data_IF_743786363394
#
_entry.id   IF_743786363394
#
_cell.length_a   1.000
_cell.length_b   1.000
_cell.length_c   1.000
_cell.angle_alpha   90.00
_cell.angle_beta   90.00
_cell.angle_gamma   90.00
#
_symmetry.space_group_name_H-M   'P 1'
#
loop_
_entity.id
_entity.type
_entity.pdbx_description
1 polymer ?
#
# COMPACT_ATOMS: atom_id res chain seq x y z
N UNK A 1 -20.24 66.95 -35.54
CA UNK A 1 -19.43 66.11 -35.75
C UNK A 1 -19.41 65.68 -34.28
N UNK A 2 -20.03 64.68 -33.84
CA UNK A 2 -20.36 63.75 -31.91
C UNK A 2 -18.96 62.96 -32.41
N UNK A 3 -18.11 63.48 -31.34
CA UNK A 3 -17.20 62.50 -30.88
C UNK A 3 -17.38 61.55 -29.83
N UNK A 4 -17.52 60.38 -29.69
CA UNK A 4 -17.83 59.15 -29.03
C UNK A 4 -16.66 59.23 -28.05
N UNK A 5 -16.76 59.08 -27.07
CA UNK A 5 -16.07 58.53 -25.72
C UNK A 5 -15.25 57.09 -25.49
N UNK A 6 -13.95 57.18 -25.56
CA UNK A 6 -13.47 55.31 -25.50
C UNK A 6 -13.97 54.50 -24.79
N UNK A 7 -14.59 53.68 -24.65
CA UNK A 7 -15.24 52.15 -24.06
C UNK A 7 -13.64 51.92 -22.87
N UNK A 8 -13.70 52.30 -22.09
CA UNK A 8 -12.72 51.67 -20.79
C UNK A 8 -12.96 50.04 -20.21
N UNK A 9 -12.14 49.56 -21.05
CA UNK A 9 -12.49 48.11 -21.10
C UNK A 9 -11.89 47.88 -19.38
N UNK A 10 -12.87 47.36 -18.67
CA UNK A 10 -12.13 46.76 -17.32
C UNK A 10 -11.75 45.57 -17.21
N UNK A 11 -10.77 44.98 -17.65
CA UNK A 11 -10.52 43.77 -17.27
C UNK A 11 -11.00 43.17 -15.59
N UNK A 12 -12.03 42.18 -16.12
CA UNK A 12 -12.35 41.21 -14.59
C UNK A 12 -11.14 40.23 -14.27
N UNK A 13 -10.65 40.48 -13.53
CA UNK A 13 -9.67 39.92 -12.74
C UNK A 13 -10.15 38.88 -11.73
N UNK A 14 -10.88 37.94 -12.43
CA UNK A 14 -11.55 36.87 -11.27
C UNK A 14 -10.64 36.15 -11.04
N UNK A 15 -9.80 36.52 -9.48
CA UNK A 15 -9.11 36.05 -8.86
C UNK A 15 -9.65 34.71 -8.05
N UNK A 16 -9.31 33.62 -8.78
CA UNK A 16 -9.92 32.28 -8.14
C UNK A 16 -8.70 32.00 -6.98
N UNK A 17 -9.49 32.80 -6.05
CA UNK A 17 -9.05 32.16 -4.81
C UNK A 17 -9.03 30.45 -4.10
N UNK A 18 -8.54 29.82 -5.33
CA UNK A 18 -8.33 28.66 -4.58
C UNK A 18 -7.55 28.49 -2.91
N UNK A 19 -8.58 28.56 -2.26
CA UNK A 19 -8.26 28.32 -0.95
C UNK A 19 -7.17 26.95 -0.85
N UNK A 20 -5.87 26.90 -1.03
CA UNK A 20 -4.86 26.05 -0.90
C UNK A 20 -4.83 25.33 0.53
N UNK A 21 -5.81 24.32 0.19
CA UNK A 21 -6.08 23.63 1.24
C UNK A 21 -4.91 23.12 2.37
N UNK A 22 -4.45 23.78 3.42
CA UNK A 22 -3.35 23.19 4.01
C UNK A 22 -2.85 21.41 4.13
N UNK A 23 -1.89 21.17 3.38
CA UNK A 23 -1.51 20.03 3.27
C UNK A 23 -1.41 19.27 4.60
N UNK A 24 -2.06 17.72 4.89
CA UNK A 24 -1.77 17.37 6.41
C UNK A 24 -0.73 17.35 6.58
N UNK A 25 -0.37 16.85 7.70
CA UNK A 25 1.11 16.08 7.79
C UNK A 25 0.80 14.57 7.80
N UNK A 26 1.51 14.40 8.29
CA UNK A 26 1.82 12.35 7.83
C UNK A 26 1.33 12.04 9.33
N UNK A 27 1.16 12.41 10.02
CA UNK A 27 0.46 11.84 11.81
C UNK A 27 -0.93 12.13 11.42
N UNK A 28 -1.29 13.30 11.07
CA UNK A 28 -2.84 13.89 11.12
C UNK A 28 -3.67 12.55 10.25
N UNK A 29 -2.78 12.50 8.89
CA UNK A 29 -3.17 11.28 7.29
C UNK A 29 -3.61 10.13 7.69
N UNK A 30 -2.58 9.27 9.05
CA UNK A 30 -2.29 8.28 9.69
C UNK A 30 -3.72 8.09 10.33
N UNK A 31 -3.98 9.36 11.00
CA UNK A 31 -4.82 9.22 12.46
C UNK A 31 -6.06 9.10 11.74
N UNK A 32 -6.59 9.92 10.88
CA UNK A 32 -7.96 10.26 9.70
C UNK A 32 -8.35 8.65 9.53
N UNK A 33 -7.03 8.06 8.99
CA UNK A 33 -7.26 6.83 7.53
C UNK A 33 -6.99 5.52 8.54
N UNK A 34 -6.85 5.61 9.97
CA UNK A 34 -6.10 4.46 10.89
C UNK A 34 -7.54 3.14 10.80
N UNK A 35 -8.90 4.00 10.50
CA UNK A 35 -9.56 2.60 10.77
C UNK A 35 -9.51 2.19 9.64
N UNK A 36 -9.32 2.37 8.25
CA UNK A 36 -9.23 2.08 6.96
C UNK A 36 -7.98 1.16 6.54
N UNK A 37 -6.77 1.78 7.39
CA UNK A 37 -5.98 1.12 6.92
C UNK A 37 -5.84 0.25 8.05
N UNK A 38 -6.53 -0.48 8.95
CA UNK A 38 -6.05 -1.58 9.77
C UNK A 38 -7.19 -2.84 8.95
N UNK A 39 -8.00 -2.48 8.25
CA UNK A 39 -8.91 -3.73 7.62
C UNK A 39 -8.59 -3.28 6.27
N UNK A 40 -7.60 -2.57 5.63
CA UNK A 40 -6.90 -2.90 4.71
C UNK A 40 -5.78 -4.01 5.48
N UNK A 41 -5.03 -3.97 6.28
CA UNK A 41 -4.14 -4.81 6.65
C UNK A 41 -5.07 -5.84 6.98
N UNK A 42 -5.90 -5.94 7.68
CA UNK A 42 -6.37 -7.06 8.40
C UNK A 42 -6.97 -8.27 7.14
N UNK A 43 -7.15 -7.46 6.02
CA UNK A 43 -7.91 -8.46 4.83
C UNK A 43 -7.09 -9.08 4.44
N UNK A 44 -5.27 -8.74 4.29
CA UNK A 44 -4.18 -9.19 3.78
C UNK A 44 -3.94 -10.35 4.89
N UNK A 45 -3.73 -10.17 6.36
CA UNK A 45 -3.21 -11.19 7.32
C UNK A 45 -4.31 -11.92 7.37
N UNK A 46 -5.65 -12.17 7.32
CA UNK A 46 -6.54 -12.84 6.87
C UNK A 46 -6.71 -14.01 5.79
N UNK A 47 -5.76 -13.80 4.52
CA UNK A 47 -5.19 -14.88 4.30
C UNK A 47 -3.61 -15.66 4.27
N UNK A 48 -4.03 -16.83 4.89
CA UNK A 48 -2.88 -17.69 4.84
C UNK A 48 -2.09 -18.04 4.08
N UNK A 49 -1.35 -17.62 3.40
CA UNK A 49 -0.78 -17.58 2.40
C UNK A 49 0.72 -18.42 3.01
N UNK A 50 0.42 -19.14 2.93
CA UNK A 50 2.04 -20.30 3.59
C UNK A 50 2.44 -20.94 1.81
N UNK A 51 3.75 -20.85 1.94
CA UNK A 51 4.32 -20.87 0.39
C UNK A 51 4.64 -22.51 0.47
N UNK A 52 5.22 -22.79 1.80
CA UNK A 52 5.67 -24.08 2.00
C UNK A 52 4.58 -25.30 1.71
N UNK A 53 3.15 -24.93 1.70
CA UNK A 53 2.24 -25.65 2.10
C UNK A 53 1.40 -25.99 0.73
N UNK A 54 1.31 -26.63 -0.12
CA UNK A 54 0.44 -26.64 -1.85
C UNK A 54 -0.85 -26.48 -1.60
N UNK A 55 -1.19 -27.08 -0.28
CA UNK A 55 -3.58 -26.77 -0.20
C UNK A 55 -3.16 -25.04 -0.09
N UNK A 56 -2.13 -24.76 0.28
CA UNK A 56 -2.61 -23.23 0.32
C UNK A 56 -1.99 -22.30 -1.10
N UNK A 57 -2.26 -23.18 -2.00
CA UNK A 57 -2.55 -22.29 -3.51
C UNK A 57 -2.96 -21.40 -3.51
N UNK A 58 -3.90 -21.45 -3.45
CA UNK A 58 -5.24 -20.72 -3.88
C UNK A 58 -5.02 -19.46 -2.80
N UNK A 59 -4.49 -19.21 -1.60
CA UNK A 59 -4.58 -18.68 -0.53
C UNK A 59 -3.10 -17.64 -1.17
N UNK A 60 -1.86 -18.10 -1.92
CA UNK A 60 -1.16 -17.69 -2.11
C UNK A 60 -1.78 -16.67 -3.94
N UNK A 61 -2.62 -16.81 -4.43
CA UNK A 61 -3.22 -16.13 -5.72
C UNK A 61 -4.27 -15.27 -5.39
N UNK A 62 -5.19 -15.54 -3.52
CA UNK A 62 -5.81 -14.48 -3.30
C UNK A 62 -4.95 -12.99 -2.55
N UNK A 63 -3.75 -13.62 -2.10
CA UNK A 63 -3.14 -12.51 -1.50
C UNK A 63 -2.15 -11.80 -2.24
N UNK A 64 -1.80 -12.78 -3.94
CA UNK A 64 -1.25 -11.46 -4.77
C UNK A 64 -2.27 -10.98 -5.35
N UNK A 65 -3.28 -11.11 -5.69
CA UNK A 65 -4.74 -10.24 -6.16
C UNK A 65 -4.96 -9.11 -5.12
N UNK A 66 -5.25 -9.50 -4.17
CA UNK A 66 -5.39 -8.24 -3.02
C UNK A 66 -4.42 -7.34 -2.45
N UNK A 67 -2.91 -7.41 -2.97
CA UNK A 67 -1.85 -6.85 -2.78
C UNK A 67 -2.33 -5.76 -4.39
N UNK A 68 -1.97 -6.28 -5.69
CA UNK A 68 -2.40 -5.67 -6.25
C UNK A 68 -3.94 -4.42 -6.39
N UNK A 69 -4.84 -5.00 -6.01
CA UNK A 69 -6.31 -4.23 -5.74
C UNK A 69 -5.65 -2.45 -4.38
N UNK A 70 -4.64 -3.44 -3.53
CA UNK A 70 -4.50 -2.51 -2.77
C UNK A 70 -2.96 -1.15 -3.69
N UNK A 71 -2.48 -1.52 -4.09
CA UNK A 71 -1.63 -1.06 -5.30
C UNK A 71 -2.55 0.02 -5.92
N UNK A 72 -3.28 -0.52 -6.61
CA UNK A 72 -4.75 0.00 -7.06
C UNK A 72 -5.55 1.69 -6.64
N UNK A 73 -5.79 0.95 -5.73
CA UNK A 73 -6.49 1.58 -4.21
C UNK A 73 -5.38 2.99 -4.08
N UNK A 74 -4.12 3.02 -3.51
CA UNK A 74 -3.01 3.55 -3.30
C UNK A 74 -2.83 4.52 -4.64
N UNK A 75 -3.44 4.21 -5.55
CA UNK A 75 -2.88 5.28 -6.37
C UNK A 75 -1.81 5.16 -7.66
N UNK A 76 -1.15 3.34 -7.64
CA UNK A 76 -0.60 3.00 -8.85
C UNK A 76 -1.05 3.33 -10.24
N UNK A 77 -0.43 4.04 -11.02
CA UNK A 77 -0.68 3.42 -12.63
C UNK A 77 -1.44 2.56 -13.23
N UNK A 78 -0.50 1.28 -12.45
CA UNK A 78 -0.61 0.15 -13.08
C UNK A 78 -0.01 -1.14 -12.13
N UNK A 79 -1.09 -1.84 -11.61
CA UNK A 79 -0.56 -2.92 -11.38
C UNK A 79 -1.12 -4.49 -12.00
N UNK A 80 -0.41 -5.69 -11.60
CA UNK A 80 -0.83 -6.82 -12.38
C UNK A 80 -0.11 -7.77 -10.98
N UNK A 81 -0.78 -8.88 -11.08
CA UNK A 81 -0.49 -10.68 -11.37
C UNK A 81 -0.19 -10.76 -12.27
N UNK A 82 1.71 -11.83 -12.49
CA UNK A 82 2.33 -12.32 -13.15
C UNK A 82 2.56 -13.38 -12.66
N UNK A 83 2.17 -14.57 -13.81
CA UNK A 83 2.74 -16.22 -13.40
C UNK A 83 4.52 -16.20 -13.11
N UNK A 84 4.83 -16.67 -12.38
CA UNK A 84 5.90 -17.08 -12.11
C UNK A 84 6.22 -18.64 -12.37
N UNK A 85 7.44 -19.80 -12.04
CA UNK A 85 7.65 -20.92 -11.85
C UNK A 85 6.62 -21.56 -10.83
N UNK A 86 6.60 -21.08 -9.52
CA UNK A 86 6.10 -21.38 -8.29
C UNK A 86 4.80 -20.51 -8.17
N UNK A 87 4.90 -19.62 -6.94
CA UNK A 87 3.79 -18.57 -6.66
C UNK A 87 3.68 -17.14 -7.71
N UNK A 88 3.18 -16.38 -7.45
CA UNK A 88 2.66 -15.59 -8.69
C UNK A 88 3.59 -14.16 -8.03
N UNK A 89 4.19 -13.09 -9.00
CA UNK A 89 4.39 -12.02 -8.54
C UNK A 89 3.49 -11.05 -8.94
N UNK A 90 3.43 -10.16 -7.70
CA UNK A 90 2.69 -8.59 -8.45
C UNK A 90 3.58 -7.83 -8.59
N UNK A 91 3.32 -6.89 -9.24
CA UNK A 91 4.17 -5.89 -10.09
C UNK A 91 3.16 -4.64 -10.24
N UNK A 92 3.70 -3.42 -9.36
CA UNK A 92 2.99 -1.90 -9.67
C UNK A 92 3.57 -1.20 -9.99
N UNK A 93 3.49 0.03 -10.74
CA UNK A 93 4.49 1.08 -10.85
C UNK A 93 3.15 2.62 -10.89
N UNK A 94 4.04 3.23 -10.55
CA UNK A 94 3.50 5.12 -10.58
C UNK A 94 4.77 5.25 -11.79
N UNK A 95 4.77 6.36 -12.45
CA UNK A 95 4.84 7.07 -13.37
C UNK A 95 5.06 8.78 -13.51
N UNK A 96 5.57 9.30 -12.46
CA UNK A 96 5.50 11.13 -12.26
C UNK A 96 5.86 11.49 -13.23
N UNK A 97 7.15 11.34 -13.56
CA UNK A 97 8.41 11.63 -14.73
C UNK A 97 8.84 11.02 -15.32
N UNK A 98 9.05 10.78 -16.52
CA UNK A 98 10.00 9.72 -17.03
C UNK A 98 11.58 10.32 -16.70
N UNK A 99 12.07 11.13 -16.61
CA UNK A 99 13.29 11.72 -16.36
C UNK A 99 13.45 11.14 -14.96
N UNK A 100 12.95 11.45 -14.06
CA UNK A 100 12.82 11.30 -12.50
C UNK A 100 13.70 9.61 -11.93
N UNK A 101 14.22 9.98 -10.84
CA UNK A 101 14.84 8.20 -10.70
C UNK A 101 13.60 7.77 -10.37
N UNK A 102 13.94 6.59 -10.43
CA UNK A 102 12.61 5.40 -9.98
C UNK A 102 13.32 4.50 -8.36
N UNK A 103 12.47 4.59 -7.62
CA UNK A 103 12.15 3.95 -6.32
C UNK A 103 12.06 2.50 -6.88
N UNK A 104 12.38 1.39 -6.63
CA UNK A 104 11.76 0.05 -6.21
C UNK A 104 11.65 -0.26 -5.05
N UNK A 105 10.17 -0.78 -5.00
CA UNK A 105 10.54 -1.37 -3.37
C UNK A 105 9.59 -2.96 -3.24
N UNK A 106 10.47 -3.78 -2.81
CA UNK A 106 10.30 -4.88 -2.53
C UNK A 106 9.99 -5.32 -1.23
N UNK A 107 8.96 -6.68 -1.59
CA UNK A 107 8.73 -7.61 -0.17
C UNK A 107 8.19 -8.79 -0.50
N UNK A 108 7.46 -9.57 0.35
CA UNK A 108 7.31 -10.48 0.35
C UNK A 108 5.65 -10.87 0.63
N UNK A 109 4.89 -12.14 -0.02
CA UNK A 109 3.20 -12.15 1.19
C UNK A 109 2.85 -13.00 1.53
N UNK A 110 4.37 -13.97 1.26
CA UNK A 110 4.03 -15.45 2.20
C UNK A 110 4.54 -15.29 3.37
N UNK A 111 4.21 -16.41 3.83
CA UNK A 111 4.56 -16.78 5.19
C UNK A 111 4.53 -17.87 6.20
N UNK A 112 5.13 -17.91 6.85
CA UNK A 112 5.89 -19.24 6.90
C UNK A 112 4.60 -20.45 7.70
N UNK A 113 4.45 -21.48 8.01
CA UNK A 113 3.77 -22.07 9.00
C UNK A 113 3.12 -21.45 10.02
N UNK A 114 2.04 -21.55 10.70
CA UNK A 114 1.66 -21.24 12.28
C UNK A 114 2.59 -22.10 13.28
N UNK A 115 2.63 -23.25 12.83
CA UNK A 115 3.17 -24.43 13.93
C UNK A 115 4.30 -24.46 15.02
N UNK A 116 3.88 -24.24 15.87
CA UNK A 116 3.13 -25.27 16.69
C UNK A 116 1.88 -24.37 17.11
N UNK A 117 0.52 -24.55 16.55
CA UNK A 117 -0.84 -23.93 17.01
C UNK A 117 -1.25 -23.89 18.23
N UNK A 118 -0.54 -24.46 19.01
CA UNK A 118 -0.54 -24.97 21.06
C UNK A 118 -0.17 -23.61 21.34
N UNK A 119 0.94 -22.55 20.75
CA UNK A 119 1.65 -21.62 21.14
C UNK A 119 1.08 -20.00 20.48
N UNK A 120 0.07 -19.93 20.11
CA UNK A 120 -0.56 -19.05 20.01
C UNK A 120 -1.82 -18.53 20.92
N UNK A 121 -1.65 -17.51 21.29
CA UNK A 121 -2.83 -17.10 22.37
C UNK A 121 -3.95 -16.31 21.32
N UNK A 122 -4.15 -16.39 20.12
CA UNK A 122 -5.40 -15.75 19.06
C UNK A 122 -4.94 -16.80 17.69
N UNK A 123 -5.99 -17.03 16.81
CA UNK A 123 -5.83 -17.29 15.66
C UNK A 123 -4.80 -16.90 15.05
N UNK A 124 -3.92 -17.16 14.38
CA UNK A 124 -2.68 -17.08 13.87
C UNK A 124 -3.59 -16.37 12.46
N UNK A 125 -4.21 -16.30 12.13
CA UNK A 125 -4.87 -15.77 10.80
C UNK A 125 -6.34 -15.08 11.30
N UNK A 126 -6.36 -14.76 12.48
CA UNK A 126 -7.82 -13.32 12.74
C UNK A 126 -6.52 -12.42 13.54
N UNK A 127 -6.00 -11.21 12.76
CA UNK A 127 -5.56 -10.56 13.22
C UNK A 127 -6.28 -9.82 14.62
N UNK A 128 -5.66 -9.42 16.19
CA UNK A 128 -6.16 -8.68 16.98
C UNK A 128 -5.16 -7.47 17.30
N UNK A 129 -5.74 -6.32 17.58
CA UNK A 129 -5.06 -5.36 18.73
C UNK A 129 -5.07 -6.05 19.99
N UNK A 130 -3.72 -5.83 20.69
CA UNK A 130 -3.72 -6.00 21.94
C UNK A 130 -2.59 -5.18 22.69
N UNK A 131 -2.47 -4.47 23.81
CA UNK A 131 -1.36 -3.95 24.55
C UNK A 131 -0.15 -4.73 24.08
N UNK A 132 0.73 -4.82 23.96
CA UNK A 132 2.27 -5.53 24.43
C UNK A 132 2.28 -5.54 25.76
N UNK A 133 3.78 -5.82 26.23
CA UNK A 133 4.29 -5.62 28.05
C UNK A 133 4.55 -4.39 28.07
N UNK A 134 5.11 -3.51 27.36
CA UNK A 134 5.42 -1.92 27.40
C UNK A 134 3.44 -1.18 27.35
N UNK A 135 2.51 -1.70 27.55
CA UNK A 135 1.67 -1.10 27.05
C UNK A 135 1.18 -0.11 26.26
N UNK A 136 2.02 -0.68 24.80
CA UNK A 136 1.56 0.16 23.51
C UNK A 136 0.88 -1.39 22.75
N UNK A 137 -0.15 -0.33 22.14
CA UNK A 137 -0.90 -1.19 21.00
C UNK A 137 -0.18 -1.94 20.37
N UNK A 138 -0.10 -2.99 19.70
CA UNK A 138 0.54 -3.89 19.00
C UNK A 138 -0.92 -4.66 18.15
N UNK A 139 -0.51 -5.19 17.36
CA UNK A 139 -1.13 -6.45 15.96
C UNK A 139 -0.59 -7.18 16.06
N UNK A 140 -1.30 -8.40 16.71
CA UNK A 140 -0.97 -10.09 16.58
C UNK A 140 -1.61 -10.51 15.65
N UNK A 141 -0.71 -11.46 14.66
CA UNK A 141 -1.32 -11.93 13.71
C UNK A 141 0.28 -13.24 13.09
N UNK A 142 -0.26 -14.11 12.21
CA UNK A 142 1.13 -14.34 11.30
C UNK A 142 1.45 -13.33 10.63
N UNK A 143 2.46 -13.03 10.05
CA UNK A 143 2.60 -11.93 8.57
C UNK A 143 2.18 -10.55 9.31
N UNK A 144 1.97 -10.45 10.81
CA UNK A 144 2.25 -8.86 10.91
C UNK A 144 3.48 -7.71 11.04
N UNK A 145 4.17 -8.54 10.94
CA UNK A 145 5.79 -7.99 11.04
C UNK A 145 6.21 -8.66 9.75
N UNK A 146 6.28 -10.03 9.34
CA UNK A 146 6.90 -10.45 8.57
C UNK A 146 6.21 -11.31 7.46
N UNK A 147 6.08 -10.41 6.45
CA UNK A 147 6.53 -9.46 5.62
C UNK A 147 5.15 -8.58 5.40
N UNK A 148 4.09 -9.09 5.47
CA UNK A 148 3.03 -8.10 5.01
C UNK A 148 2.79 -6.54 5.56
N UNK A 149 3.01 -6.43 6.88
CA UNK A 149 2.96 -5.45 8.01
C UNK A 149 4.08 -4.74 7.22
N UNK A 150 4.97 -4.56 6.68
CA UNK A 150 6.05 -3.85 6.12
C UNK A 150 5.83 -3.42 5.04
N UNK A 151 5.51 -4.84 3.66
CA UNK A 151 5.05 -4.22 2.44
C UNK A 151 3.92 -3.13 2.15
N UNK A 152 2.90 -3.55 3.31
CA UNK A 152 1.86 -2.81 3.35
C UNK A 152 2.22 -1.30 4.12
N UNK A 153 3.18 -0.84 4.88
CA UNK A 153 3.24 0.27 4.91
C UNK A 153 4.10 0.75 4.10
N UNK A 154 5.08 0.23 3.81
CA UNK A 154 5.36 1.12 2.22
C UNK A 154 4.28 1.50 1.14
N UNK A 155 3.35 0.41 0.91
CA UNK A 155 2.30 1.08 -0.01
C UNK A 155 0.98 2.23 0.38
N UNK A 156 1.17 2.25 1.95
CA UNK A 156 0.84 3.67 2.37
C UNK A 156 1.61 4.83 2.52
N UNK A 157 2.96 4.49 2.52
CA UNK A 157 3.63 5.62 2.84
C UNK A 157 3.55 6.32 1.17
N UNK A 158 3.70 5.19 0.01
CA UNK A 158 3.29 5.74 -1.32
C UNK A 158 2.23 6.34 -0.94
N UNK A 159 0.59 5.67 -0.61
CA UNK A 159 -0.43 6.71 -1.03
C UNK A 159 -0.51 7.73 -0.34
N UNK A 160 0.08 8.61 0.71
CA UNK A 160 0.35 9.44 1.44
C UNK A 160 1.38 10.57 0.50
N UNK A 161 2.06 10.03 0.35
CA UNK A 161 3.13 10.83 -0.72
C UNK A 161 2.83 11.22 -2.34
N UNK A 162 2.16 10.71 -2.45
CA UNK A 162 1.37 10.61 -3.91
C UNK A 162 0.22 11.38 -3.77
N UNK A 163 -0.25 11.37 -2.17
CA UNK A 163 -1.83 12.04 -2.12
C UNK A 163 -1.62 13.40 -1.59
N UNK A 164 -0.32 14.11 -0.77
CA UNK A 164 0.04 15.19 -0.46
C UNK A 164 0.50 15.83 -1.55
N UNK A 165 0.75 14.96 -2.67
CA UNK A 165 1.94 15.97 -3.50
C UNK A 165 2.98 16.00 -3.30
N UNK A 166 3.57 15.24 -2.35
CA UNK A 166 5.34 14.79 -2.08
C UNK A 166 6.01 13.91 -2.76
N UNK A 167 5.68 13.18 -3.40
CA UNK A 167 6.18 11.91 -4.47
C UNK A 167 6.68 12.60 -5.37
N UNK A 168 8.52 12.48 -5.46
CA UNK A 168 9.65 13.10 -5.99
C UNK A 168 10.24 12.10 -6.61
N UNK A 169 9.59 10.94 -6.75
CA UNK A 169 10.24 10.15 -7.66
C UNK A 169 9.21 8.62 -8.24
N UNK A 170 9.54 8.60 -8.97
CA UNK A 170 8.89 7.41 -9.84
C UNK A 170 8.88 5.93 -9.39
N UNK A 171 8.34 5.14 -8.76
CA UNK A 171 8.04 3.96 -7.95
C UNK A 171 7.47 2.91 -8.43
N UNK A 172 8.23 1.79 -8.39
CA UNK A 172 7.76 -0.11 -9.12
C UNK A 172 7.93 -0.55 -7.30
N UNK A 173 6.74 -1.43 -7.64
CA UNK A 173 6.67 -2.38 -6.28
C UNK A 173 6.78 -3.93 -6.92
N UNK A 174 7.54 -4.57 -6.37
CA UNK A 174 7.82 -5.89 -6.88
C UNK A 174 7.39 -6.72 -5.50
N UNK A 175 6.54 -7.65 -5.30
CA UNK A 175 6.34 -8.50 -4.21
C UNK A 175 5.97 -9.99 -4.54
N UNK A 176 7.22 -10.34 -3.89
CA UNK A 176 7.03 -12.10 -4.34
C UNK A 176 6.05 -13.61 -3.63
N UNK A 177 5.76 -14.50 -3.53
CA UNK A 177 6.19 -14.97 -2.82
C UNK A 177 6.20 -16.28 -2.74
N UNK A 178 7.50 -16.32 -2.21
CA UNK A 178 8.20 -17.67 -1.98
C UNK A 178 9.80 -17.27 -1.65
N UNK A 179 9.37 -15.66 -0.51
CA UNK A 179 10.77 -15.58 0.43
C UNK A 179 11.26 -16.97 1.85
N UNK A 180 9.90 -17.28 1.85
CA UNK A 180 9.97 -18.38 3.38
C UNK A 180 10.37 -19.35 2.70
N UNK A 181 10.54 -19.59 1.77
CA UNK A 181 11.34 -21.05 1.08
C UNK A 181 12.30 -21.16 -0.13
N UNK A 182 13.14 -19.58 0.20
CA UNK A 182 14.56 -19.55 -0.40
C UNK A 182 14.23 -18.66 -2.02
N UNK A 183 13.15 -18.28 -2.47
CA UNK A 183 12.90 -17.53 -3.10
C UNK A 183 13.05 -18.16 -4.77
N UNK A 184 13.24 -19.66 -4.85
CA UNK A 184 13.16 -20.65 -6.33
C UNK A 184 13.03 -20.03 -7.37
N UNK A 185 11.91 -19.16 -7.63
CA UNK A 185 11.50 -19.00 -8.45
C UNK A 185 11.67 -17.53 -8.84
N UNK A 186 12.72 -16.10 -8.19
CA UNK A 186 12.56 -15.14 -8.27
C UNK A 186 13.96 -14.59 -8.91
#
# INVERSE_FOLDING_TARGET
MKTWPPLLTLPLLLAIFVKRKKRKGMKEYIQENRERFFEELFSLLRIPSISAKQDHKKNMERCAERLKELLLEAGADEAGVYPSKGNPVVFGKKIINPEWKTVMVYGHYDVQPPEPLEKWHTDPFEPVIKQDPTGQEAIYARGANDDKGQLFMHIKAFEYLLRSGKLRHNVKFIFEGEEEIGSPSF
#
